data_IF_403917748029
#
_entry.id   IF_403917748029
#
_cell.length_a   1.000
_cell.length_b   1.000
_cell.length_c   1.000
_cell.angle_alpha   90.00
_cell.angle_beta   90.00
_cell.angle_gamma   90.00
#
_symmetry.space_group_name_H-M   'P 1'
#
loop_
_entity.id
_entity.type
_entity.pdbx_description
1 polymer ?
#
# COMPACT_ATOMS: atom_id res chain seq x y z
N UNK A 1 -10.09 -3.18 -15.53
CA UNK A 1 -9.77 -4.79 -14.78
C UNK A 1 -8.60 -5.54 -15.12
N UNK A 2 -7.62 -6.09 -13.69
CA UNK A 2 -5.84 -6.14 -13.76
C UNK A 2 -6.03 -7.76 -13.01
N UNK A 3 -6.72 -8.46 -13.76
CA UNK A 3 -6.52 -9.94 -12.93
C UNK A 3 -5.61 -10.72 -12.48
N UNK A 4 -4.89 -10.37 -13.37
CA UNK A 4 -3.30 -11.06 -13.56
C UNK A 4 -2.57 -10.53 -12.13
N UNK A 5 -2.12 -9.20 -12.31
CA UNK A 5 -1.50 -8.08 -11.05
C UNK A 5 -1.40 -8.86 -10.03
N UNK A 6 -0.28 -9.11 -9.77
CA UNK A 6 0.24 -10.50 -8.14
C UNK A 6 1.22 -9.39 -7.43
N UNK A 7 2.32 -8.27 -8.76
CA UNK A 7 2.93 -7.24 -7.90
C UNK A 7 2.65 -5.95 -8.31
N UNK A 8 2.79 -4.58 -7.43
CA UNK A 8 2.14 -3.21 -7.66
C UNK A 8 3.78 -2.59 -6.96
N UNK A 9 4.51 -1.92 -7.70
CA UNK A 9 5.16 -0.62 -6.97
C UNK A 9 4.75 0.84 -7.50
N UNK A 10 4.61 1.59 -6.46
CA UNK A 10 4.31 2.80 -7.15
C UNK A 10 5.21 4.06 -6.15
N UNK A 11 6.11 4.83 -7.01
CA UNK A 11 6.95 5.52 -6.67
C UNK A 11 6.67 7.27 -7.00
N UNK A 12 6.52 8.19 -6.60
CA UNK A 12 6.35 9.62 -7.21
C UNK A 12 7.98 9.96 -7.40
N UNK A 13 8.94 9.58 -7.03
CA UNK A 13 10.04 10.29 -6.63
C UNK A 13 10.11 11.71 -5.86
N UNK A 14 9.43 11.51 -4.66
CA UNK A 14 9.03 13.29 -3.65
C UNK A 14 8.79 14.22 -4.63
N UNK A 15 8.16 14.12 -5.63
CA UNK A 15 7.71 15.18 -6.84
C UNK A 15 6.26 15.43 -6.45
N UNK A 16 5.27 15.17 -5.84
CA UNK A 16 3.91 14.73 -5.45
C UNK A 16 3.94 15.82 -4.38
N UNK A 17 3.77 17.06 -4.46
CA UNK A 17 3.15 17.98 -3.59
C UNK A 17 1.92 17.61 -3.03
N UNK A 18 0.94 16.94 -3.67
CA UNK A 18 -0.22 17.24 -3.56
C UNK A 18 -0.73 15.89 -2.87
N UNK A 19 -0.95 15.52 -1.52
CA UNK A 19 -1.13 14.65 -0.41
C UNK A 19 -0.27 13.13 -1.02
N UNK A 20 -0.17 12.92 0.47
CA UNK A 20 0.85 11.68 0.43
C UNK A 20 -0.45 10.08 0.34
N UNK A 21 -1.77 10.54 0.02
CA UNK A 21 -2.61 9.80 -0.28
C UNK A 21 -2.78 8.99 -1.59
N UNK A 22 -2.78 7.75 -1.78
CA UNK A 22 -3.20 6.93 -2.80
C UNK A 22 -4.03 6.94 -2.98
N UNK A 23 -4.81 7.58 -4.59
CA UNK A 23 -6.23 7.22 -4.96
C UNK A 23 -6.45 5.54 -5.29
N UNK A 24 -7.90 5.52 -5.47
CA UNK A 24 -8.26 4.29 -5.78
C UNK A 24 -8.20 3.79 -7.15
N UNK A 25 -6.71 3.87 -7.34
CA UNK A 25 -6.30 2.99 -9.21
C UNK A 25 -7.27 1.55 -9.73
N UNK A 26 -7.84 1.09 -8.61
CA UNK A 26 -8.66 -0.28 -9.02
C UNK A 26 -10.13 0.17 -9.57
N UNK A 27 -10.47 0.89 -8.99
CA UNK A 27 -11.76 1.66 -9.26
C UNK A 27 -12.81 0.52 -8.72
N UNK A 28 -12.25 0.01 -7.23
CA UNK A 28 -13.49 -1.26 -6.62
C UNK A 28 -12.88 -2.82 -7.02
N UNK A 29 -12.46 -3.03 -8.02
CA UNK A 29 -11.80 -4.09 -8.53
C UNK A 29 -10.73 -4.38 -8.44
N UNK A 30 -10.24 -4.73 -7.18
CA UNK A 30 -8.72 -5.46 -6.40
C UNK A 30 -8.21 -6.41 -7.20
N UNK A 31 -7.23 -6.35 -7.80
CA UNK A 31 -7.06 -7.64 -8.69
C UNK A 31 -6.05 -8.54 -6.92
N UNK A 32 -5.55 -10.42 -7.81
CA UNK A 32 -5.71 -10.88 -6.80
C UNK A 32 -3.68 -10.60 -5.98
N UNK A 33 -3.69 -9.20 -5.68
CA UNK A 33 -2.45 -8.55 -5.21
C UNK A 33 -1.59 -9.17 -3.69
N UNK A 34 -0.28 -9.64 -4.38
CA UNK A 34 0.18 -10.31 -3.10
C UNK A 34 1.69 -9.53 -2.57
N UNK A 35 2.12 -8.66 -3.95
CA UNK A 35 3.03 -7.35 -3.25
C UNK A 35 2.78 -6.41 -3.24
N UNK A 36 2.93 -5.84 -2.24
CA UNK A 36 3.11 -4.01 -2.89
C UNK A 36 4.13 -3.15 -1.98
N UNK A 37 4.46 -2.50 -2.94
CA UNK A 37 5.61 -1.44 -2.58
C UNK A 37 5.22 -0.35 -2.66
N UNK A 38 5.18 0.87 -1.92
CA UNK A 38 4.80 2.43 -1.52
C UNK A 38 5.90 2.98 -1.12
N UNK A 39 6.21 3.97 -2.11
CA UNK A 39 7.17 5.08 -1.97
C UNK A 39 6.25 6.02 -1.60
N UNK A 40 6.69 6.96 -1.01
CA UNK A 40 5.70 8.49 -0.96
C UNK A 40 4.86 8.48 -0.08
N UNK A 41 3.65 7.38 -0.06
CA UNK A 41 2.11 6.95 0.23
C UNK A 41 1.89 6.89 1.86
N UNK A 42 1.29 7.36 2.20
CA UNK A 42 1.24 6.74 3.87
C UNK A 42 -0.17 6.77 4.14
N UNK A 43 -1.00 7.13 3.48
CA UNK A 43 -2.70 7.07 3.39
C UNK A 43 -3.16 6.27 2.00
N UNK A 44 -4.33 5.77 2.50
CA UNK A 44 -4.79 4.74 1.22
C UNK A 44 -6.08 4.50 1.42
N UNK A 45 -7.29 4.09 0.80
CA UNK A 45 -8.96 3.74 1.23
C UNK A 45 -8.85 2.96 2.52
N UNK A 46 -9.17 2.55 3.07
CA UNK A 46 -9.54 1.67 4.22
C UNK A 46 -9.62 0.38 3.47
N UNK A 47 -9.30 -0.69 4.10
CA UNK A 47 -9.43 -1.96 3.40
C UNK A 47 -9.19 -2.61 2.02
N UNK A 48 -8.51 -1.12 1.68
CA UNK A 48 -8.58 -1.31 -0.25
C UNK A 48 -7.47 -2.50 -0.05
N UNK A 49 -6.29 -2.69 0.75
CA UNK A 49 -5.34 -3.41 0.27
C UNK A 49 -5.56 -4.72 1.24
N UNK A 50 -5.34 -5.63 0.66
CA UNK A 50 -5.49 -7.42 1.50
C UNK A 50 -4.98 -8.54 0.93
N UNK A 51 -4.98 -9.68 1.68
CA UNK A 51 -4.25 -10.91 1.11
C UNK A 51 -2.81 -10.80 0.35
N UNK A 52 -2.02 -9.68 1.26
CA UNK A 52 -0.83 -9.45 0.84
C UNK A 52 -0.30 -10.77 1.60
N UNK A 53 1.15 -10.72 0.15
CA UNK A 53 2.09 -12.01 0.97
C UNK A 53 3.27 -10.79 1.70
N UNK A 54 3.65 -9.71 0.71
CA UNK A 54 4.57 -8.92 0.96
C UNK A 54 4.24 -8.04 1.24
N UNK A 55 4.63 -6.62 1.97
CA UNK A 55 4.49 -5.23 2.07
C UNK A 55 5.47 -4.11 2.14
N UNK A 56 6.49 -3.25 1.75
CA UNK A 56 7.10 -2.33 1.54
C UNK A 56 6.66 -1.37 1.66
N UNK A 57 6.97 -0.47 2.67
CA UNK A 57 6.89 0.89 2.72
C UNK A 57 8.38 1.34 2.84
N UNK A 58 8.38 2.39 1.97
CA UNK A 58 9.82 3.16 1.82
C UNK A 58 10.03 4.50 1.39
N UNK A 59 10.96 4.91 1.83
CA UNK A 59 11.20 6.75 1.41
C UNK A 59 9.97 7.27 2.29
N UNK A 60 8.95 7.02 3.17
CA UNK A 60 8.03 8.05 3.80
C UNK A 60 8.34 9.21 3.87
N UNK A 61 7.71 10.46 4.01
CA UNK A 61 8.10 11.41 4.65
C UNK A 61 7.81 11.95 6.05
N UNK A 62 8.77 12.14 7.22
CA UNK A 62 8.65 12.16 8.55
C UNK A 62 7.23 12.80 9.09
N UNK A 63 6.52 14.00 8.35
CA UNK A 63 5.46 14.26 9.00
C UNK A 63 4.72 13.53 8.09
N UNK A 64 4.81 12.62 7.48
CA UNK A 64 3.29 11.59 6.96
C UNK A 64 2.99 9.90 7.60
N UNK A 65 4.28 9.60 8.07
CA UNK A 65 4.25 8.23 8.77
C UNK A 65 2.92 7.62 8.60
N UNK A 66 2.41 6.52 8.45
CA UNK A 66 1.22 5.85 8.52
C UNK A 66 0.67 5.91 10.05
N UNK A 67 -0.35 5.66 10.73
CA UNK A 67 -0.93 5.47 12.16
C UNK A 67 -0.29 3.97 12.12
N UNK A 68 -0.16 3.67 13.20
CA UNK A 68 0.63 2.17 13.91
C UNK A 68 -0.84 1.22 13.63
N UNK A 69 -1.99 1.71 13.62
CA UNK A 69 -3.51 1.82 13.07
C UNK A 69 -3.57 1.31 11.60
N UNK A 70 -3.32 1.97 10.77
CA UNK A 70 -3.43 1.59 9.22
C UNK A 70 -2.01 0.62 9.25
N UNK A 71 -1.19 0.18 9.49
CA UNK A 71 0.08 -0.71 9.91
C UNK A 71 -1.20 -1.89 10.22
N UNK A 72 -1.13 -2.16 11.26
CA UNK A 72 -2.03 -3.15 11.93
C UNK A 72 -3.12 -3.58 11.31
N UNK A 73 -3.79 -2.72 10.04
CA UNK A 73 -5.08 -3.18 9.30
C UNK A 73 -4.28 -4.19 8.31
N UNK A 74 -3.12 -3.13 7.91
CA UNK A 74 -2.29 -5.20 7.10
C UNK A 74 -2.42 -6.29 7.56
N UNK A 75 -1.76 -6.30 8.28
CA UNK A 75 -1.92 -7.50 9.68
C UNK A 75 -3.74 -8.70 9.37
N UNK A 76 -4.00 -7.58 9.56
CA UNK A 76 -5.17 -8.09 10.01
C UNK A 76 -6.06 -8.84 8.44
N UNK A 77 -6.05 -7.78 7.72
CA UNK A 77 -6.30 -8.02 6.28
C UNK A 77 -5.15 -8.80 5.14
N UNK A 78 -4.61 -9.28 5.87
CA UNK A 78 -3.41 -10.09 5.12
C UNK A 78 -2.64 -10.78 5.88
N UNK A 79 -3.27 -12.44 6.46
CA UNK A 79 -3.54 -13.09 7.53
C UNK A 79 -2.01 -14.02 6.95
N UNK A 80 -1.92 -13.47 5.77
CA UNK A 80 -0.94 -14.73 4.69
C UNK A 80 0.67 -14.15 4.64
N UNK A 81 0.89 -12.81 4.97
CA UNK A 81 1.57 -12.24 5.48
C UNK A 81 3.34 -12.81 5.37
N UNK A 82 4.08 -12.93 4.81
CA UNK A 82 5.21 -13.01 5.11
C UNK A 82 6.71 -12.37 5.27
N UNK A 83 6.26 -11.23 4.71
CA UNK A 83 7.38 -10.02 4.58
C UNK A 83 6.60 -8.59 4.86
N UNK A 84 7.18 -7.99 6.19
CA UNK A 84 7.05 -6.93 6.38
C UNK A 84 7.68 -5.44 6.78
N UNK A 85 8.12 -4.64 5.41
CA UNK A 85 9.52 -3.86 5.99
C UNK A 85 8.65 -2.20 5.25
N UNK A 86 9.26 -1.36 6.39
CA UNK A 86 9.19 0.21 6.58
C UNK A 86 10.24 0.51 6.50
#
# INVERSE_FOLDING_TARGET
PVPRLKSLLVETGGRDDLSSVLPPIFCGHMPKLKQLALSYFTSWPKHYFHNLTYLCLYNQRADSFPSTTEFLDFLKYSPRMEELAL
#
